data_IF_075478488118
#
_entry.id   IF_075478488118
#
_cell.length_a   1.000
_cell.length_b   1.000
_cell.length_c   1.000
_cell.angle_alpha   90.00
_cell.angle_beta   90.00
_cell.angle_gamma   90.00
#
_symmetry.space_group_name_H-M   'P 1'
#
loop_
_entity.id
_entity.type
_entity.pdbx_description
1 polymer ?
#
# COMPACT_ATOMS: atom_id res chain seq x y z
N UNK A 1 -14.68 -15.46 16.15
CA UNK A 1 -14.04 -15.27 15.37
C UNK A 1 -13.28 -14.37 15.75
N UNK A 2 -12.06 -15.26 16.40
CA UNK A 2 -10.58 -14.70 16.45
C UNK A 2 -10.27 -13.63 15.97
N UNK A 3 -9.41 -12.30 16.68
CA UNK A 3 -8.83 -11.13 16.19
C UNK A 3 -7.93 -11.75 14.88
N UNK A 4 -7.91 -11.64 13.91
CA UNK A 4 -6.44 -12.28 13.15
C UNK A 4 -5.89 -10.75 12.85
N UNK A 5 -4.56 -10.22 13.55
CA UNK A 5 -3.79 -9.20 12.89
C UNK A 5 -2.63 -10.19 12.32
N UNK A 6 -2.38 -9.09 11.21
CA UNK A 6 -0.76 -9.80 10.88
C UNK A 6 -0.12 -8.63 10.39
N UNK A 7 1.26 -8.58 10.56
CA UNK A 7 1.65 -6.78 10.73
C UNK A 7 2.89 -7.28 8.63
N UNK A 8 3.49 -6.51 8.48
CA UNK A 8 4.09 -6.21 7.33
C UNK A 8 6.03 -7.01 8.14
N UNK A 9 5.93 -7.78 7.12
CA UNK A 9 7.51 -8.70 7.41
C UNK A 9 8.52 -7.91 6.26
N UNK A 10 9.47 -7.65 7.11
CA UNK A 10 10.90 -7.27 6.23
C UNK A 10 11.55 -8.07 5.40
N UNK A 11 11.72 -8.88 4.49
CA UNK A 11 12.89 -9.53 3.84
C UNK A 11 13.75 -8.83 3.96
N UNK A 12 14.88 -9.87 4.31
CA UNK A 12 16.20 -10.02 4.78
C UNK A 12 16.48 -8.84 3.03
N UNK A 13 16.80 -9.58 1.72
CA UNK A 13 17.27 -8.99 1.09
C UNK A 13 16.44 -7.81 0.41
N UNK A 14 15.17 -7.24 0.36
CA UNK A 14 14.68 -6.13 0.45
C UNK A 14 15.16 -4.83 1.10
N UNK A 15 15.49 -5.53 2.55
CA UNK A 15 16.42 -4.49 3.54
C UNK A 15 17.66 -4.21 3.19
N UNK A 16 18.49 -4.64 2.02
CA UNK A 16 19.65 -4.97 1.83
C UNK A 16 20.09 -3.95 1.07
N UNK A 17 18.64 -4.46 -0.20
CA UNK A 17 18.65 -3.13 -1.74
C UNK A 17 18.40 -1.91 -1.09
N UNK A 18 17.78 -1.92 0.15
CA UNK A 18 17.53 -0.37 0.34
C UNK A 18 18.52 0.42 1.28
N UNK A 19 19.09 -0.51 2.07
CA UNK A 19 20.29 -0.04 2.53
C UNK A 19 21.40 0.65 1.72
N UNK A 20 21.51 -0.64 0.87
CA UNK A 20 22.96 0.22 -0.49
C UNK A 20 22.47 1.03 -0.81
N UNK A 21 20.79 1.56 -1.43
CA UNK A 21 20.35 2.43 -1.98
C UNK A 21 20.41 3.74 -0.79
N UNK A 22 20.43 3.59 0.38
CA UNK A 22 20.35 4.99 1.14
C UNK A 22 21.57 5.05 1.81
N UNK A 23 22.64 4.46 1.48
CA UNK A 23 24.00 4.26 1.89
C UNK A 23 24.87 5.31 0.37
N UNK A 24 24.45 4.77 -0.35
CA UNK A 24 24.86 5.35 -2.07
C UNK A 24 24.23 6.93 -1.94
N UNK A 25 23.12 6.89 -1.78
CA UNK A 25 22.08 7.93 -1.72
C UNK A 25 23.28 9.38 -0.82
N UNK A 26 23.45 8.61 0.64
CA UNK A 26 24.10 9.31 1.20
C UNK A 26 25.43 9.70 1.04
N UNK A 27 26.71 9.14 0.22
CA UNK A 27 27.46 9.20 -0.33
C UNK A 27 27.29 10.33 -1.37
N UNK A 28 26.57 10.65 -1.77
CA UNK A 28 26.17 11.53 -2.72
C UNK A 28 25.83 13.04 -1.99
N UNK A 29 25.10 12.86 -1.62
CA UNK A 29 24.58 14.05 0.00
C UNK A 29 25.60 14.72 0.42
N UNK A 30 26.83 13.69 1.30
CA UNK A 30 28.22 14.18 1.24
C UNK A 30 29.07 14.34 0.25
N UNK A 31 28.94 14.04 -1.06
CA UNK A 31 29.89 14.62 -1.46
C UNK A 31 28.95 16.00 -2.22
N UNK A 32 27.86 16.09 -2.27
CA UNK A 32 27.26 17.28 -2.94
C UNK A 32 27.78 18.44 -1.59
N UNK A 33 27.73 18.26 -0.21
CA UNK A 33 28.12 19.26 1.07
C UNK A 33 29.65 19.55 0.58
N UNK A 34 30.56 18.60 0.57
CA UNK A 34 32.03 18.73 0.29
C UNK A 34 32.34 19.67 -1.12
N UNK A 35 31.31 19.79 -2.35
CA UNK A 35 31.79 20.67 -3.35
C UNK A 35 30.88 22.15 -2.63
N UNK A 36 30.28 21.89 -1.83
CA UNK A 36 29.44 23.12 -1.23
C UNK A 36 30.94 23.96 -0.23
N UNK A 37 31.12 23.29 0.64
CA UNK A 37 32.04 24.09 1.86
C UNK A 37 33.61 24.04 0.92
N UNK A 38 34.07 22.74 0.17
CA UNK A 38 35.41 23.34 0.17
C UNK A 38 35.70 23.76 -1.41
N UNK A 39 35.01 23.15 -2.18
CA UNK A 39 34.90 23.85 -3.71
C UNK A 39 34.43 25.13 -3.89
N UNK A 40 33.67 25.82 -2.63
CA UNK A 40 32.70 26.77 -2.96
C UNK A 40 31.78 26.78 -4.18
N UNK A 41 31.05 25.34 -4.74
CA UNK A 41 30.25 25.33 -5.57
C UNK A 41 28.90 25.06 -4.93
N UNK A 42 28.47 25.89 -5.76
CA UNK A 42 26.93 26.23 -4.29
C UNK A 42 25.61 25.74 -5.69
N UNK A 43 25.23 24.53 -5.00
CA UNK A 43 24.44 23.67 -5.96
C UNK A 43 23.32 23.46 -4.89
N UNK A 44 22.07 24.16 -4.49
CA UNK A 44 21.47 24.29 -3.32
C UNK A 44 20.35 23.24 -3.68
N UNK A 45 20.21 23.23 -5.10
CA UNK A 45 18.88 22.10 -5.92
C UNK A 45 19.87 20.95 -5.29
N UNK A 46 20.85 20.17 -5.69
CA UNK A 46 21.44 19.52 -5.65
C UNK A 46 21.05 18.57 -3.89
N UNK A 47 21.67 19.40 -2.85
CA UNK A 47 21.71 18.56 -2.08
C UNK A 47 20.34 18.73 -1.17
N UNK A 48 18.85 19.25 -2.14
CA UNK A 48 17.84 19.58 -1.58
C UNK A 48 17.02 18.44 -2.31
N UNK A 49 17.46 17.70 -2.96
CA UNK A 49 16.93 16.21 -4.37
C UNK A 49 17.18 15.31 -3.13
N UNK A 50 19.04 15.54 -2.97
CA UNK A 50 19.11 14.23 -2.56
C UNK A 50 18.87 14.04 -1.35
N UNK A 51 18.55 15.11 -0.52
CA UNK A 51 18.14 14.87 1.06
C UNK A 51 17.01 14.28 1.12
N UNK A 52 15.91 15.40 0.24
CA UNK A 52 14.77 14.70 -0.32
C UNK A 52 14.61 13.50 -0.51
N UNK A 53 15.21 12.87 -1.46
CA UNK A 53 14.77 11.12 -1.62
C UNK A 53 15.76 10.45 -0.66
N UNK A 54 16.78 10.56 0.55
CA UNK A 54 16.99 9.97 1.46
C UNK A 54 15.67 10.01 2.52
N UNK A 55 15.84 10.70 2.45
CA UNK A 55 14.12 10.53 3.73
C UNK A 55 13.11 10.01 3.12
N UNK A 56 12.63 10.12 1.95
CA UNK A 56 11.65 9.28 1.74
C UNK A 56 11.72 7.62 1.81
N UNK A 57 13.48 7.45 1.25
CA UNK A 57 13.84 5.73 1.46
C UNK A 57 13.84 5.72 2.96
N UNK A 58 14.40 6.73 4.04
CA UNK A 58 14.31 6.54 5.58
C UNK A 58 12.88 6.08 5.83
N UNK A 59 11.86 6.56 5.18
CA UNK A 59 10.87 6.99 5.53
C UNK A 59 10.11 5.44 5.21
N UNK A 60 9.75 5.18 3.94
CA UNK A 60 9.73 3.83 3.05
C UNK A 60 10.18 2.83 3.87
N UNK A 61 11.34 2.88 4.66
CA UNK A 61 12.29 1.65 5.69
C UNK A 61 11.67 1.05 6.85
N UNK A 62 11.02 2.31 7.37
CA UNK A 62 10.84 2.37 8.65
C UNK A 62 9.15 1.95 8.86
N UNK A 63 8.43 2.19 7.96
CA UNK A 63 7.12 2.43 7.52
C UNK A 63 6.79 0.96 7.66
N UNK A 64 5.88 0.69 9.20
CA UNK A 64 5.23 -0.52 9.57
C UNK A 64 3.82 -0.18 8.71
N UNK A 65 3.23 -1.79 8.62
CA UNK A 65 1.49 -1.68 7.99
C UNK A 65 0.75 -3.10 8.72
N UNK A 66 -0.05 -2.73 9.63
CA UNK A 66 -0.67 -3.83 10.42
C UNK A 66 -2.34 -3.65 9.67
N UNK A 67 -2.64 -5.22 9.00
CA UNK A 67 -4.08 -5.05 8.77
C UNK A 67 -4.67 -6.05 10.13
N UNK A 68 -5.94 -5.37 10.36
CA UNK A 68 -6.12 -6.12 11.31
C UNK A 68 -7.70 -7.18 11.21
N UNK A 69 -8.15 -7.78 11.30
CA UNK A 69 -9.92 -8.18 10.54
C UNK A 69 -10.55 -8.14 12.27
N UNK A 70 -11.65 -7.27 12.44
CA UNK A 70 -12.64 -7.39 13.27
C UNK A 70 -13.95 -8.14 13.17
N UNK A 71 -14.92 -7.84 13.96
CA UNK A 71 -16.14 -8.53 13.44
C UNK A 71 -17.00 -7.58 12.44
N UNK A 72 -16.84 -6.48 12.23
CA UNK A 72 -17.44 -5.75 11.17
C UNK A 72 -16.68 -5.29 9.82
N UNK A 73 -15.18 -4.70 10.67
CA UNK A 73 -14.32 -4.01 9.45
C UNK A 73 -12.99 -4.86 9.57
N UNK A 74 -12.82 -4.44 8.07
CA UNK A 74 -11.28 -4.67 8.29
C UNK A 74 -10.59 -3.59 8.51
N UNK A 75 -9.89 -3.10 9.00
CA UNK A 75 -8.57 -1.97 9.52
C UNK A 75 -7.39 -2.23 9.01
N UNK A 76 -6.93 -1.21 8.09
CA UNK A 76 -5.62 -1.26 7.68
C UNK A 76 -4.82 -0.10 8.35
N UNK A 77 -3.70 -0.10 8.49
CA UNK A 77 -2.90 0.90 9.66
C UNK A 77 -1.41 0.98 8.86
N UNK A 78 -1.03 1.72 8.79
CA UNK A 78 0.28 2.56 8.65
C UNK A 78 1.33 3.05 9.33
N UNK A 79 1.69 3.20 10.07
CA UNK A 79 2.54 4.01 10.69
C UNK A 79 3.84 4.28 10.58
N UNK A 80 4.25 5.20 9.86
CA UNK A 80 5.66 5.65 9.41
C UNK A 80 6.21 6.97 10.65
N UNK A 81 7.61 7.90 10.18
CA UNK A 81 7.83 8.51 10.94
C UNK A 81 6.74 9.76 11.06
N UNK A 82 6.54 10.05 10.52
CA UNK A 82 5.42 11.62 10.14
C UNK A 82 3.90 11.09 10.79
N UNK A 83 3.62 9.56 11.61
CA UNK A 83 2.42 9.25 12.51
C UNK A 83 1.96 7.92 11.94
N UNK A 84 0.65 8.00 12.11
CA UNK A 84 -0.32 6.56 11.67
C UNK A 84 -1.31 7.42 11.33
N UNK A 85 -1.81 6.51 9.89
CA UNK A 85 -2.95 6.37 9.11
C UNK A 85 -3.54 4.96 9.31
N UNK A 86 -4.74 5.24 9.89
CA UNK A 86 -5.38 4.07 10.08
C UNK A 86 -7.20 4.60 9.32
N UNK A 87 -7.75 3.26 8.52
CA UNK A 87 -8.40 3.36 7.36
C UNK A 87 -9.22 1.46 8.11
N UNK A 88 -10.38 2.01 7.82
CA UNK A 88 -11.74 1.06 8.15
C UNK A 88 -12.27 0.53 7.13
N UNK A 89 -12.43 -0.54 6.44
CA UNK A 89 -13.21 -1.15 5.36
C UNK A 89 -14.67 -1.77 6.12
N UNK A 90 -15.84 -1.74 6.02
CA UNK A 90 -17.05 -2.42 6.28
C UNK A 90 -16.64 -3.45 5.58
N UNK A 91 -16.94 -4.84 6.17
CA UNK A 91 -17.06 -6.12 5.05
C UNK A 91 -18.14 -5.80 3.67
N UNK A 92 -18.63 -5.88 4.29
CA UNK A 92 -20.70 -5.43 3.38
C UNK A 92 -19.99 -4.29 1.93
N UNK A 93 -18.89 -3.55 2.37
CA UNK A 93 -18.99 -2.50 1.34
C UNK A 93 -17.67 -2.94 0.36
N UNK A 94 -17.02 -4.26 0.77
CA UNK A 94 -16.09 -5.05 0.01
C UNK A 94 -16.80 -5.64 -1.01
N UNK A 95 -16.33 -5.90 -2.41
CA UNK A 95 -16.89 -6.25 -3.32
C UNK A 95 -16.11 -7.51 -4.20
N UNK A 96 -14.68 -7.15 -3.91
CA UNK A 96 -14.04 -8.34 -4.41
C UNK A 96 -12.39 -7.66 -3.60
N UNK A 97 -12.09 -9.18 -3.56
CA UNK A 97 -10.01 -9.18 -3.04
C UNK A 97 -9.31 -10.60 -3.81
N UNK A 98 -8.37 -9.75 -5.10
CA UNK A 98 -7.82 -10.34 -5.61
C UNK A 98 -6.37 -10.14 -5.88
N UNK A 99 -5.84 -11.02 -6.86
CA UNK A 99 -4.34 -10.69 -6.90
C UNK A 99 -3.76 -10.07 -7.64
N UNK A 100 -2.96 -8.74 -7.27
CA UNK A 100 -2.88 -7.37 -7.96
C UNK A 100 -1.86 -8.43 -9.35
N UNK A 101 -2.43 -7.63 -10.55
CA UNK A 101 -1.74 -8.01 -11.89
C UNK A 101 -1.80 -6.05 -12.21
N UNK A 102 -0.61 -5.86 -12.68
CA UNK A 102 0.03 -4.51 -13.21
C UNK A 102 -0.81 -4.75 -14.84
N UNK A 103 -1.59 -3.62 -14.46
CA UNK A 103 -2.50 -3.52 -16.21
C UNK A 103 -2.58 -1.91 -16.39
N UNK A 104 -2.07 -1.63 -17.42
CA UNK A 104 -2.28 -0.67 -18.19
C UNK A 104 -3.57 0.54 -18.17
N UNK A 105 -4.60 0.23 -18.84
CA UNK A 105 -6.05 0.63 -18.32
C UNK A 105 -6.87 -0.84 -17.71
N UNK A 106 -7.58 0.10 -16.68
CA UNK A 106 -8.53 -1.04 -15.95
C UNK A 106 -9.96 -0.78 -16.71
N UNK A 107 -10.70 -1.53 -16.38
CA UNK A 107 -12.35 -1.31 -16.89
C UNK A 107 -12.91 -0.60 -15.93
N UNK A 108 -12.43 -0.79 -14.45
CA UNK A 108 -12.89 -0.52 -13.18
C UNK A 108 -12.85 1.04 -12.89
N UNK A 109 -13.47 2.03 -12.44
CA UNK A 109 -13.23 3.16 -12.50
C UNK A 109 -12.73 3.69 -11.03
N UNK A 110 -11.34 3.09 -10.55
CA UNK A 110 -11.46 3.79 -9.24
C UNK A 110 -11.20 5.44 -8.78
N UNK A 111 -11.71 5.82 -7.91
CA UNK A 111 -11.68 7.37 -8.15
C UNK A 111 -10.20 7.39 -6.94
N UNK A 112 -10.24 6.45 -5.45
CA UNK A 112 -8.99 6.55 -4.96
C UNK A 112 -8.34 5.23 -4.98
N UNK A 113 -7.00 5.21 -4.93
CA UNK A 113 -5.87 4.01 -4.81
C UNK A 113 -5.18 4.53 -3.54
N UNK A 114 -5.08 3.35 -2.20
CA UNK A 114 -4.28 3.29 -1.38
C UNK A 114 -3.20 2.37 -1.13
N UNK A 115 -2.00 3.11 -1.47
CA UNK A 115 -0.90 1.69 -1.04
C UNK A 115 -0.48 1.44 0.77
N UNK A 116 -0.62 0.31 0.37
CA UNK A 116 -1.08 -0.55 2.21
C UNK A 116 0.48 -1.18 2.42
N UNK A 117 0.76 -1.33 1.24
CA UNK A 117 1.85 -2.59 1.01
C UNK A 117 3.37 -1.77 1.13
N UNK A 118 3.77 -2.37 2.42
CA UNK A 118 5.25 -2.66 2.33
C UNK A 118 6.02 -2.82 1.12
N UNK A 119 7.57 -2.12 0.96
CA UNK A 119 8.32 -2.23 -0.23
C UNK A 119 9.24 -3.71 0.75
N UNK A 120 9.41 -3.56 1.95
CA UNK A 120 10.18 -4.64 2.21
C UNK A 120 9.80 -5.76 2.42
N UNK A 121 8.48 -6.13 2.84
CA UNK A 121 7.88 -7.36 2.56
C UNK A 121 7.80 -7.87 1.05
N UNK A 122 8.13 -8.77 1.01
CA UNK A 122 7.95 -10.03 -0.51
C UNK A 122 6.98 -10.70 -0.52
N UNK A 123 6.04 -10.84 -0.02
CA UNK A 123 4.78 -11.66 -0.12
C UNK A 123 3.91 -10.61 -1.66
N UNK A 124 3.42 -11.71 -2.02
CA UNK A 124 2.27 -10.79 -2.78
C UNK A 124 1.04 -9.81 -2.60
N UNK A 125 1.27 -9.03 -3.79
CA UNK A 125 0.63 -8.03 -3.55
C UNK A 125 -1.10 -8.26 -3.47
N UNK A 126 -2.11 -7.66 -2.55
CA UNK A 126 -3.41 -7.99 -3.06
C UNK A 126 -4.52 -6.74 -3.21
N UNK A 127 -5.06 -6.71 -4.15
CA UNK A 127 -5.95 -5.60 -4.45
C UNK A 127 -7.42 -5.72 -3.75
N UNK A 128 -7.82 -4.96 -2.68
CA UNK A 128 -8.91 -4.82 -2.11
C UNK A 128 -9.77 -3.72 -2.37
N UNK A 129 -10.83 -4.43 -2.98
CA UNK A 129 -11.70 -3.55 -3.98
C UNK A 129 -12.98 -3.35 -3.47
N UNK A 130 -13.10 -1.81 -3.10
CA UNK A 130 -14.70 -1.75 -1.74
C UNK A 130 -15.76 -0.43 -2.27
N UNK A 131 -16.56 -0.15 -2.16
CA UNK A 131 -17.48 1.06 -2.44
C UNK A 131 -17.83 2.04 -1.41
N UNK A 132 -17.67 3.04 -1.38
CA UNK A 132 -17.89 4.10 -0.59
C UNK A 132 -18.87 4.82 -1.48
N UNK A 133 -20.25 5.25 -0.34
CA UNK A 133 -21.33 6.48 -0.47
C UNK A 133 -20.46 7.65 -0.17
N UNK A 134 -20.47 8.35 -1.06
CA UNK A 134 -20.25 10.09 -0.92
C UNK A 134 -21.01 10.72 -0.48
N UNK A 135 -21.26 11.93 0.26
CA UNK A 135 -22.34 12.50 1.36
C UNK A 135 -23.41 13.00 0.41
N UNK A 136 -23.04 12.89 -0.92
CA UNK A 136 -23.94 13.32 -2.28
C UNK A 136 -24.70 11.86 -2.68
N UNK A 137 -24.21 10.81 -2.05
CA UNK A 137 -25.36 9.71 -2.37
C UNK A 137 -24.30 8.94 -3.98
N UNK A 138 -23.07 9.56 -4.11
CA UNK A 138 -22.53 8.61 -5.58
C UNK A 138 -22.20 7.96 -4.86
N UNK A 139 -21.88 6.72 -5.25
CA UNK A 139 -20.80 5.75 -5.39
C UNK A 139 -19.95 5.48 -5.73
N UNK A 140 -18.91 5.38 -5.21
CA UNK A 140 -17.47 5.77 -5.39
C UNK A 140 -16.46 4.66 -5.21
N UNK A 141 -15.89 3.84 -6.13
CA UNK A 141 -15.06 2.58 -6.01
C UNK A 141 -13.50 3.13 -5.33
N UNK A 142 -13.26 2.53 -4.54
CA UNK A 142 -12.39 2.65 -3.76
C UNK A 142 -10.96 1.62 -4.03
N UNK A 143 -10.00 1.17 -3.84
CA UNK A 143 -8.86 0.24 -3.62
C UNK A 143 -8.07 0.15 -2.57
N UNK A 144 -7.76 -0.67 -1.88
CA UNK A 144 -5.92 -0.98 -1.26
C UNK A 144 -5.31 -1.81 -1.98
N UNK A 145 -4.23 -1.70 -1.82
CA UNK A 145 -3.22 -2.50 -2.15
C UNK A 145 -2.54 -3.13 -0.71
N UNK A 146 -2.75 -3.81 -0.61
CA UNK A 146 -1.81 -4.75 1.11
C UNK A 146 -1.30 -5.79 0.93
N UNK A 147 -0.66 -6.31 1.60
CA UNK A 147 -0.55 -7.94 1.54
C UNK A 147 -0.63 -8.90 3.01
N UNK A 148 -1.64 -9.29 2.59
CA UNK A 148 -2.52 -10.28 3.35
C UNK A 148 -2.02 -11.45 4.42
N UNK A 149 -0.72 -12.05 3.50
CA UNK A 149 0.02 -13.00 3.84
C UNK A 149 -1.57 -14.15 3.75
N UNK A 150 -1.15 -15.44 4.09
CA UNK A 150 -1.79 -16.76 3.77
C UNK A 150 -2.55 -16.97 4.73
N UNK A 151 -2.44 -16.44 6.25
CA UNK A 151 -3.41 -16.38 7.47
C UNK A 151 -4.83 -15.48 7.35
N UNK A 152 -4.08 -14.24 6.96
CA UNK A 152 -5.25 -13.24 6.73
C UNK A 152 -6.27 -13.58 5.50
N UNK A 153 -5.82 -13.66 4.75
CA UNK A 153 -6.12 -14.30 3.33
C UNK A 153 -7.22 -15.24 3.40
N UNK A 154 -7.10 -16.42 4.19
CA UNK A 154 -7.61 -17.94 4.37
C UNK A 154 -9.06 -17.01 5.00
N UNK A 155 -9.02 -16.21 6.27
CA UNK A 155 -9.81 -15.39 7.23
C UNK A 155 -10.83 -14.54 6.65
N UNK A 156 -9.87 -14.05 5.74
CA UNK A 156 -11.02 -13.07 4.76
C UNK A 156 -12.18 -14.02 3.97
N UNK A 157 -11.46 -15.01 3.25
CA UNK A 157 -12.11 -15.82 2.59
C UNK A 157 -13.35 -16.74 3.50
N UNK A 158 -13.34 -17.49 4.41
CA UNK A 158 -13.76 -17.48 5.58
C UNK A 158 -15.33 -17.11 5.72
N UNK A 159 -15.04 -15.47 5.92
CA UNK A 159 -15.88 -14.46 6.15
C UNK A 159 -16.55 -13.72 4.73
N UNK A 160 -15.89 -14.20 3.71
CA UNK A 160 -16.54 -13.30 2.22
C UNK A 160 -16.17 -14.18 1.07
N UNK A 161 -16.98 -15.80 1.25
CA UNK A 161 -16.08 -16.73 0.50
C UNK A 161 -16.36 -16.39 -1.13
N UNK A 162 -17.30 -15.68 -1.51
CA UNK A 162 -17.83 -15.56 -2.85
C UNK A 162 -17.07 -13.91 -3.47
N UNK A 163 -15.47 -13.71 -2.70
CA UNK A 163 -15.39 -12.21 -3.21
C UNK A 163 -14.05 -12.51 -2.80
N UNK A 164 -13.14 -13.24 -2.16
CA UNK A 164 -11.90 -13.47 -2.17
C UNK A 164 -11.31 -14.36 -2.84
N UNK A 165 -9.88 -14.48 -3.62
CA UNK A 165 -9.45 -15.17 -4.16
C UNK A 165 -10.26 -15.52 -5.59
N UNK A 166 -11.17 -14.34 -6.25
CA UNK A 166 -11.46 -14.20 -7.22
C UNK A 166 -10.50 -13.68 -8.47
N UNK A 167 -11.05 -14.04 -9.60
CA UNK A 167 -10.32 -13.61 -10.90
C UNK A 167 -10.63 -11.48 -11.12
N UNK A 168 -10.21 -10.88 -11.32
CA UNK A 168 -10.45 -9.69 -10.97
C UNK A 168 -11.79 -9.45 -12.63
N UNK A 169 -11.47 -10.04 -13.21
CA UNK A 169 -12.53 -10.43 -14.57
C UNK A 169 -13.98 -10.56 -13.83
N UNK A 170 -14.07 -11.82 -13.10
CA UNK A 170 -15.51 -11.72 -12.37
C UNK A 170 -15.74 -10.57 -11.72
N UNK A 171 -14.95 -10.42 -10.43
CA UNK A 171 -15.31 -8.77 -10.08
C UNK A 171 -15.70 -7.61 -10.69
N UNK A 172 -15.06 -7.56 -11.80
CA UNK A 172 -15.10 -6.50 -12.90
C UNK A 172 -16.91 -7.02 -13.32
N UNK A 173 -16.97 -7.87 -13.36
CA UNK A 173 -18.61 -8.05 -14.30
C UNK A 173 -19.67 -8.10 -13.15
N UNK A 174 -19.37 -8.60 -11.88
CA UNK A 174 -20.32 -8.67 -11.11
C UNK A 174 -20.68 -6.83 -10.71
N UNK A 175 -19.51 -5.89 -10.77
CA UNK A 175 -19.86 -4.75 -10.69
C UNK A 175 -20.76 -4.03 -11.61
N UNK A 176 -20.12 -4.21 -12.88
CA UNK A 176 -20.76 -3.56 -14.17
C UNK A 176 -22.48 -4.49 -14.10
N UNK A 177 -22.38 -5.58 -14.26
CA UNK A 177 -24.15 -6.11 -14.10
C UNK A 177 -24.75 -5.28 -13.05
N UNK A 178 -24.54 -5.05 -12.09
CA UNK A 178 -25.55 -4.12 -10.49
C UNK A 178 -25.46 -2.82 -10.88
N UNK A 179 -24.53 -2.58 -11.96
CA UNK A 179 -24.39 -0.80 -12.43
C UNK A 179 -26.23 -0.81 -13.20
N UNK A 180 -26.18 -2.00 -13.71
CA UNK A 180 -27.39 -2.19 -15.05
C UNK A 180 -28.53 -2.56 -15.01
N UNK A 181 -29.16 -2.89 -13.41
CA UNK A 181 -30.07 -3.09 -13.32
C UNK A 181 -30.56 -1.99 -12.11
#
# INVERSE_FOLDING_TARGET
>A
MEKVVVQSEASKKNFIVMTIAITAFAALAIFSLYKWFVLNLFQPLEIMAASMILFVLVERMTAKYTYEMDKKVLRLTKRGLLGSISHEVPYRDIFGVYRYKPQLIGVLKFRRTYRFNSALDARDVWTLAYSVSDNKGKTQNRRFYFKPGDKLLAALQSKLPDKVMIPEEQVIRDVLSKEKD
#
